data_IF_733924524590
#
_entry.id   IF_733924524590
#
_cell.length_a   1.000
_cell.length_b   1.000
_cell.length_c   1.000
_cell.angle_alpha   90.00
_cell.angle_beta   90.00
_cell.angle_gamma   90.00
#
_symmetry.space_group_name_H-M   'P 1'
#
loop_
_entity.id
_entity.type
_entity.pdbx_description
1 polymer ?
#
# COMPACT_ATOMS: atom_id res chain seq x y z
N UNK A 1 -4.73 9.74 -58.00
CA UNK A 1 -4.30 8.26 -56.63
C UNK A 1 -3.47 9.34 -56.06
N UNK A 2 -4.19 9.38 -54.44
CA UNK A 2 -3.36 10.77 -53.68
C UNK A 2 -4.44 10.58 -52.52
N UNK A 3 -5.06 10.27 -52.26
CA UNK A 3 -6.22 10.09 -50.76
C UNK A 3 -5.65 8.60 -50.40
N UNK A 4 -4.89 8.04 -50.33
CA UNK A 4 -4.90 6.09 -49.33
C UNK A 4 -3.70 6.12 -48.63
N UNK A 5 -2.81 7.30 -48.40
CA UNK A 5 -2.10 6.76 -47.19
C UNK A 5 -1.94 7.80 -46.15
N UNK A 6 -2.94 8.39 -45.60
CA UNK A 6 -3.22 9.19 -44.31
C UNK A 6 -3.79 8.26 -43.20
N UNK A 7 -4.73 7.19 -43.69
CA UNK A 7 -5.68 6.26 -42.56
C UNK A 7 -4.52 5.35 -41.92
N UNK A 8 -3.31 4.72 -42.26
CA UNK A 8 -2.70 3.76 -41.98
C UNK A 8 -1.56 4.38 -40.71
N UNK A 9 -1.22 5.53 -40.62
CA UNK A 9 -0.40 6.51 -39.63
C UNK A 9 -1.68 6.34 -38.00
N UNK A 10 -2.76 6.96 -37.78
CA UNK A 10 -3.45 6.84 -36.58
C UNK A 10 -3.41 5.24 -35.98
N UNK A 11 -2.95 4.55 -36.21
CA UNK A 11 -3.58 2.77 -35.56
C UNK A 11 -2.19 2.84 -34.99
N UNK A 12 -1.06 3.24 -34.74
CA UNK A 12 -0.06 3.00 -34.09
C UNK A 12 0.18 3.41 -33.03
N UNK A 13 -1.11 4.11 -32.31
CA UNK A 13 -0.40 4.83 -31.22
C UNK A 13 -1.16 4.26 -29.64
N UNK A 14 -1.27 3.16 -29.55
CA UNK A 14 -2.32 2.54 -28.00
C UNK A 14 -1.94 1.69 -27.43
N UNK A 15 -0.42 1.06 -28.22
CA UNK A 15 0.64 0.12 -27.17
C UNK A 15 1.60 0.64 -26.22
N UNK A 16 2.26 1.51 -26.18
CA UNK A 16 3.51 1.94 -25.55
C UNK A 16 3.15 2.07 -23.91
N UNK A 17 1.61 2.55 -23.33
CA UNK A 17 1.93 2.76 -21.95
C UNK A 17 2.41 1.64 -21.36
N UNK A 18 1.89 0.55 -21.30
CA UNK A 18 2.28 -1.07 -20.65
C UNK A 18 4.18 -1.51 -20.93
N UNK A 19 4.60 -1.11 -21.84
CA UNK A 19 5.86 -1.53 -22.14
C UNK A 19 7.05 -0.65 -21.45
N UNK A 20 6.34 0.50 -21.28
CA UNK A 20 7.56 1.39 -20.43
C UNK A 20 7.32 1.23 -19.30
N UNK A 21 6.56 1.18 -18.41
CA UNK A 21 6.84 0.62 -16.47
C UNK A 21 7.65 -0.73 -16.61
N UNK A 22 7.38 -1.84 -17.42
CA UNK A 22 7.81 -3.14 -17.24
C UNK A 22 9.23 -2.66 -17.81
N UNK A 23 9.45 -1.78 -18.32
CA UNK A 23 11.10 -1.43 -19.32
C UNK A 23 11.63 -0.31 -18.12
N UNK A 24 11.01 0.10 -17.42
CA UNK A 24 11.78 1.48 -16.44
C UNK A 24 12.27 -0.02 -14.75
N UNK A 25 11.14 -0.66 -14.72
CA UNK A 25 11.93 -1.56 -13.34
C UNK A 25 12.73 -2.40 -13.86
N UNK A 26 12.75 -2.93 -14.99
CA UNK A 26 14.00 -3.74 -15.62
C UNK A 26 15.16 -2.75 -16.01
N UNK A 27 15.17 -1.68 -16.67
CA UNK A 27 16.35 -0.57 -16.06
C UNK A 27 17.07 -0.05 -14.87
N UNK A 28 15.76 -0.44 -13.63
CA UNK A 28 16.62 -1.04 -12.30
C UNK A 28 17.45 -1.36 -12.48
N UNK A 29 19.14 -1.77 -12.59
CA UNK A 29 20.09 -2.50 -12.38
C UNK A 29 19.69 -3.07 -11.63
N UNK A 30 20.08 -4.55 -11.06
CA UNK A 30 20.14 -4.90 -10.17
C UNK A 30 18.67 -5.59 -9.41
N UNK A 31 17.71 -5.75 -9.73
CA UNK A 31 16.39 -6.26 -9.17
C UNK A 31 15.97 -7.41 -10.92
N UNK A 32 15.38 -8.50 -9.69
CA UNK A 32 15.40 -9.89 -10.73
C UNK A 32 13.90 -10.45 -9.99
N UNK A 33 13.22 -10.99 -11.02
CA UNK A 33 12.27 -11.29 -10.70
C UNK A 33 12.07 -12.47 -9.67
N UNK A 34 11.62 -12.69 -9.14
CA UNK A 34 11.13 -13.84 -8.23
C UNK A 34 10.15 -14.59 -8.35
N UNK A 35 9.13 -14.36 -8.65
CA UNK A 35 7.95 -15.05 -8.76
C UNK A 35 7.09 -13.85 -9.67
N UNK A 36 6.54 -14.40 -10.82
CA UNK A 36 5.49 -14.36 -11.91
C UNK A 36 3.91 -15.05 -11.86
N UNK A 37 4.00 -16.13 -11.66
CA UNK A 37 3.11 -17.10 -11.44
C UNK A 37 1.87 -16.90 -10.28
N UNK A 38 1.47 -15.76 -9.90
CA UNK A 38 0.45 -15.70 -8.56
C UNK A 38 -1.06 -15.54 -9.43
N UNK A 39 -2.06 -16.05 -8.51
CA UNK A 39 -3.55 -16.11 -8.70
C UNK A 39 -3.79 -14.69 -9.02
N UNK A 40 -3.18 -13.48 -8.29
CA UNK A 40 -4.06 -12.29 -8.48
C UNK A 40 -3.24 -11.25 -9.71
N UNK A 41 -1.75 -11.97 -10.26
CA UNK A 41 -1.20 -11.47 -11.50
C UNK A 41 -0.18 -10.45 -10.76
N UNK A 42 0.33 -10.68 -9.67
CA UNK A 42 1.32 -9.75 -8.61
C UNK A 42 2.76 -10.24 -9.57
N UNK A 43 3.33 -9.50 -9.89
CA UNK A 43 4.50 -9.71 -10.06
C UNK A 43 5.61 -9.52 -9.16
N UNK A 44 6.68 -10.59 -8.30
CA UNK A 44 7.22 -10.20 -7.23
C UNK A 44 8.68 -10.03 -7.77
N UNK A 45 9.50 -8.94 -7.60
CA UNK A 45 10.65 -8.61 -8.07
C UNK A 45 11.75 -8.58 -6.33
N UNK A 46 12.93 -8.50 -6.51
CA UNK A 46 14.28 -8.53 -5.43
C UNK A 46 14.89 -8.05 -5.62
N UNK A 47 15.70 -7.19 -4.62
CA UNK A 47 17.20 -6.66 -4.90
C UNK A 47 17.55 -7.76 -4.92
N UNK A 48 18.78 -7.72 -6.04
CA UNK A 48 20.04 -8.82 -6.22
C UNK A 48 21.40 -7.75 -5.22
N UNK A 49 21.36 -6.47 -5.63
CA UNK A 49 22.20 -5.70 -5.45
C UNK A 49 21.66 -4.02 -5.11
N UNK A 50 22.36 -3.65 -4.25
CA UNK A 50 21.59 -2.21 -3.84
C UNK A 50 21.18 -0.96 -5.40
N UNK A 51 20.07 -0.72 -5.17
CA UNK A 51 20.14 0.32 -5.53
C UNK A 51 19.58 1.77 -5.08
N UNK A 52 19.63 2.70 -5.86
CA UNK A 52 19.15 3.67 -5.60
C UNK A 52 17.67 4.72 -6.50
N UNK A 53 17.03 5.52 -6.07
CA UNK A 53 15.63 6.04 -6.80
C UNK A 53 15.41 7.10 -6.62
N UNK A 54 14.46 8.02 -7.19
CA UNK A 54 13.73 9.29 -7.14
C UNK A 54 14.70 10.04 -7.61
N UNK A 55 14.08 11.30 -8.16
CA UNK A 55 14.55 12.39 -8.81
C UNK A 55 16.02 12.61 -8.38
N UNK A 56 16.10 12.67 -6.84
CA UNK A 56 16.96 13.21 -6.39
C UNK A 56 18.31 12.20 -5.81
N UNK A 57 17.93 10.55 -6.91
CA UNK A 57 18.09 9.38 -5.41
C UNK A 57 18.43 9.47 -4.20
N UNK A 58 17.21 9.85 -3.48
CA UNK A 58 17.03 10.18 -2.16
C UNK A 58 16.02 8.65 -1.86
N UNK A 59 15.75 7.46 -2.68
CA UNK A 59 15.09 6.42 -2.44
C UNK A 59 16.29 5.06 -2.39
N UNK A 60 16.75 4.61 -0.92
CA UNK A 60 18.06 3.58 -1.12
C UNK A 60 17.18 2.52 -1.04
N UNK A 61 17.50 1.50 -1.43
CA UNK A 61 17.49 0.05 -1.02
C UNK A 61 18.71 -0.93 -0.83
N UNK A 62 18.47 -2.50 -0.34
CA UNK A 62 20.17 -2.79 -0.18
C UNK A 62 19.56 -4.12 -0.40
N UNK A 63 20.09 -5.14 -0.84
CA UNK A 63 20.34 -6.27 -1.74
C UNK A 63 19.23 -7.62 -0.41
N UNK A 64 18.72 -8.27 -0.93
CA UNK A 64 17.94 -9.29 -0.08
C UNK A 64 18.47 -10.30 0.13
N UNK A 65 18.82 -10.70 1.56
CA UNK A 65 19.42 -12.08 1.44
C UNK A 65 18.40 -13.24 1.52
N UNK A 66 18.58 -14.23 0.73
CA UNK A 66 18.03 -15.35 0.69
C UNK A 66 17.02 -15.90 1.58
N UNK A 67 17.48 -16.00 2.60
CA UNK A 67 16.65 -16.88 4.06
C UNK A 67 15.49 -15.82 4.44
N UNK A 68 15.61 -14.49 4.36
CA UNK A 68 15.19 -13.51 5.00
C UNK A 68 14.05 -13.11 4.06
N UNK A 69 14.38 -13.24 2.26
CA UNK A 69 13.60 -13.18 1.33
C UNK A 69 12.56 -14.66 1.14
N UNK A 70 12.91 -15.90 1.08
CA UNK A 70 11.88 -16.78 1.39
C UNK A 70 10.99 -16.42 2.22
N UNK A 71 11.30 -15.83 3.81
CA UNK A 71 10.30 -16.19 4.84
C UNK A 71 9.13 -14.84 4.80
N UNK A 72 10.04 -14.06 4.60
CA UNK A 72 9.21 -12.85 4.05
C UNK A 72 7.96 -12.91 2.75
N UNK A 73 8.24 -13.39 2.01
CA UNK A 73 7.96 -13.71 0.78
C UNK A 73 6.62 -14.05 0.85
N UNK A 74 6.65 -15.42 1.70
CA UNK A 74 5.63 -16.00 1.85
C UNK A 74 4.47 -15.17 2.80
N UNK A 75 4.84 -14.33 3.74
CA UNK A 75 4.30 -13.29 4.10
C UNK A 75 3.76 -12.32 3.55
N UNK A 76 3.89 -11.87 2.69
CA UNK A 76 3.51 -11.15 1.36
C UNK A 76 2.88 -11.60 0.46
N UNK A 77 3.27 -12.54 0.00
CA UNK A 77 2.58 -12.89 -0.96
C UNK A 77 0.93 -13.47 0.16
N UNK A 78 0.64 -13.98 1.06
CA UNK A 78 -0.33 -14.51 2.02
C UNK A 78 -1.58 -13.24 2.01
N UNK A 79 -0.52 -12.17 2.43
CA UNK A 79 -1.36 -10.87 2.61
C UNK A 79 -1.93 -10.76 1.13
N UNK A 80 -0.95 -10.25 -0.02
CA UNK A 80 -1.40 -9.24 -0.84
C UNK A 80 -2.40 -10.63 -1.98
N UNK A 81 -2.36 -11.72 -1.48
CA UNK A 81 -3.81 -12.65 -2.23
C UNK A 81 -4.78 -12.70 -1.74
N UNK A 82 -4.43 -11.66 -0.78
CA UNK A 82 -6.14 -11.36 0.05
C UNK A 82 -7.18 -10.64 -0.99
N UNK A 83 -6.31 -9.62 -1.82
CA UNK A 83 -6.93 -8.65 -3.05
C UNK A 83 -6.63 -9.61 -4.38
N UNK A 84 -8.17 -9.35 -5.33
CA UNK A 84 -8.53 -9.83 -6.22
C UNK A 84 -7.19 -9.59 -7.36
N UNK A 85 -7.26 -9.80 -8.88
CA UNK A 85 -6.96 -9.33 -10.05
C UNK A 85 -7.45 -8.07 -9.96
N UNK A 86 -8.78 -8.02 -10.02
CA UNK A 86 -9.61 -6.96 -10.41
C UNK A 86 -9.52 -5.66 -9.53
N UNK A 87 -9.27 -6.15 -8.16
CA UNK A 87 -9.04 -4.74 -7.37
C UNK A 87 -7.90 -4.09 -7.70
N UNK A 88 -6.60 -5.10 -7.88
CA UNK A 88 -5.58 -4.22 -8.09
C UNK A 88 -5.17 -3.94 -9.16
N UNK A 89 -6.22 -4.29 -10.42
CA UNK A 89 -5.48 -3.38 -11.79
C UNK A 89 -6.90 -1.84 -11.70
N UNK A 90 -8.02 -1.96 -10.37
CA UNK A 90 -8.63 -0.58 -10.09
C UNK A 90 -7.53 0.17 -9.75
N UNK A 91 -6.53 -0.28 -8.53
CA UNK A 91 -5.28 0.60 -7.81
C UNK A 91 -4.81 0.30 -8.38
N UNK A 92 -4.59 -0.25 -9.75
CA UNK A 92 -3.66 0.09 -10.37
C UNK A 92 -1.99 -0.75 -10.25
N UNK A 93 -1.96 -1.65 -9.18
CA UNK A 93 -1.12 -2.09 -8.49
C UNK A 93 -0.11 -3.36 -9.31
N UNK A 94 0.72 -3.46 -9.92
CA UNK A 94 1.31 -4.40 -10.48
C UNK A 94 2.49 -5.25 -9.48
N UNK A 95 3.49 -4.90 -9.32
CA UNK A 95 4.80 -5.25 -8.89
C UNK A 95 4.91 -4.93 -7.62
N UNK A 96 5.79 -5.84 -7.04
CA UNK A 96 6.32 -6.15 -5.41
C UNK A 96 7.85 -6.18 -5.22
N UNK A 97 8.02 -5.25 -4.92
CA UNK A 97 9.66 -5.07 -5.02
C UNK A 97 9.90 -5.06 -3.49
N UNK A 98 10.95 -6.21 -2.71
CA UNK A 98 11.78 -6.97 -2.02
C UNK A 98 12.61 -6.75 -1.84
N UNK A 99 13.30 -5.84 -0.99
CA UNK A 99 14.52 -5.29 -0.45
C UNK A 99 15.09 -5.19 1.07
N UNK A 100 16.30 -4.86 1.69
CA UNK A 100 16.25 -4.25 2.94
C UNK A 100 16.80 -2.82 3.25
N UNK A 101 17.10 -2.51 4.27
CA UNK A 101 17.37 -1.56 4.38
C UNK A 101 16.86 0.06 3.94
N UNK A 102 15.28 -0.65 3.29
CA UNK A 102 14.58 1.04 2.31
C UNK A 102 14.33 1.93 3.63
N UNK A 103 14.74 3.17 2.93
CA UNK A 103 14.98 4.68 3.36
C UNK A 103 14.73 5.69 1.91
N UNK A 104 13.74 6.60 2.31
CA UNK A 104 13.73 7.57 1.88
C UNK A 104 14.30 9.42 2.18
N UNK A 105 15.34 9.76 1.61
CA UNK A 105 16.12 11.02 2.58
C UNK A 105 16.78 10.42 3.70
N UNK A 106 17.73 9.65 4.05
CA UNK A 106 18.21 8.95 5.04
C UNK A 106 16.97 8.31 6.13
N UNK A 107 15.55 8.51 5.93
CA UNK A 107 14.46 8.17 6.78
C UNK A 107 14.37 6.45 6.47
N UNK A 108 14.71 5.89 7.30
CA UNK A 108 14.18 4.49 7.61
C UNK A 108 12.68 4.33 7.17
N UNK A 109 11.91 3.71 6.36
CA UNK A 109 10.60 3.18 5.73
C UNK A 109 10.42 1.74 6.08
N UNK A 110 9.34 1.52 5.51
CA UNK A 110 8.74 0.16 5.65
C UNK A 110 8.06 -0.36 3.96
N UNK A 111 7.73 0.85 3.59
CA UNK A 111 7.53 0.86 2.33
C UNK A 111 7.19 1.56 1.81
N UNK A 112 7.21 2.19 0.20
CA UNK A 112 7.24 2.96 -0.82
C UNK A 112 6.07 2.64 -1.79
N UNK A 113 4.77 3.00 -1.56
CA UNK A 113 3.81 2.96 -3.06
C UNK A 113 4.17 3.88 -3.60
N UNK A 114 4.10 3.61 -5.22
CA UNK A 114 4.75 4.47 -6.20
C UNK A 114 3.40 4.13 -7.14
N UNK A 115 2.49 4.99 -7.72
CA UNK A 115 1.15 4.84 -8.53
C UNK A 115 2.00 4.41 -10.21
N UNK A 116 2.69 5.80 -10.04
CA UNK A 116 3.48 5.79 -11.39
C UNK A 116 4.12 4.79 -12.04
N UNK A 117 4.57 3.98 -11.47
CA UNK A 117 5.49 3.02 -11.31
C UNK A 117 4.72 1.42 -10.85
N UNK A 118 3.57 1.62 -10.95
CA UNK A 118 2.60 0.58 -10.28
C UNK A 118 3.08 -0.22 -8.96
N UNK A 119 4.01 0.06 -8.58
CA UNK A 119 4.93 -0.58 -7.79
C UNK A 119 4.72 -0.22 -6.43
N UNK A 120 4.85 -1.81 -5.50
CA UNK A 120 5.34 -1.59 -3.46
C UNK A 120 6.11 -1.81 -3.69
N UNK A 121 7.61 -1.32 -2.90
CA UNK A 121 8.37 -1.36 -2.45
C UNK A 121 8.74 -1.79 -0.78
N UNK A 122 8.97 -3.06 -0.63
CA UNK A 122 8.59 -3.20 0.55
C UNK A 122 10.19 -3.64 1.31
N UNK A 123 10.64 -2.92 2.50
CA UNK A 123 11.61 -3.42 3.71
C UNK A 123 11.21 -4.86 4.01
N UNK A 124 11.64 -5.68 3.91
CA UNK A 124 11.80 -7.68 4.15
C UNK A 124 12.47 -7.34 5.33
N UNK A 125 13.39 -6.22 6.02
CA UNK A 125 13.83 -6.42 7.35
C UNK A 125 13.06 -5.64 8.16
N UNK A 126 11.76 -5.30 8.04
CA UNK A 126 10.93 -4.04 9.24
C UNK A 126 10.77 -5.07 9.69
N UNK A 127 10.56 -4.79 11.38
CA UNK A 127 10.10 -5.33 12.45
C UNK A 127 8.60 -6.20 11.97
N UNK A 128 8.80 -7.89 12.74
CA UNK A 128 7.57 -8.58 12.35
C UNK A 128 6.64 -8.60 12.64
N UNK A 129 6.75 -8.02 14.11
CA UNK A 129 5.21 -7.81 14.84
C UNK A 129 3.94 -6.43 14.62
N UNK A 130 4.85 -5.68 12.89
CA UNK A 130 3.81 -4.86 12.20
C UNK A 130 3.70 -5.26 11.04
N UNK A 131 4.71 -5.82 10.27
CA UNK A 131 4.78 -6.35 8.97
C UNK A 131 3.88 -6.61 8.45
N UNK A 132 2.97 -7.83 9.04
CA UNK A 132 1.72 -8.01 7.99
C UNK A 132 0.67 -6.59 7.70
N UNK A 133 0.35 -6.03 8.95
CA UNK A 133 -0.29 -4.22 9.00
C UNK A 133 0.42 -3.71 7.84
N UNK A 134 1.59 -3.15 7.47
CA UNK A 134 2.56 -2.46 7.21
C UNK A 134 1.95 -2.83 5.54
N UNK A 135 1.90 -3.89 4.86
CA UNK A 135 2.00 -4.31 3.70
C UNK A 135 -0.02 -3.83 3.57
N UNK A 136 -0.84 -3.50 4.15
CA UNK A 136 -1.82 -3.36 4.34
C UNK A 136 -2.03 -1.64 4.17
N UNK A 137 -0.85 -1.24 4.88
CA UNK A 137 -1.21 -0.14 5.19
C UNK A 137 -0.35 0.71 3.88
N UNK A 138 0.72 0.00 3.21
CA UNK A 138 0.88 0.90 2.05
C UNK A 138 0.00 0.76 0.87
N UNK A 139 -0.49 -0.64 1.00
CA UNK A 139 -1.74 -1.00 0.11
C UNK A 139 -2.68 0.08 0.13
N UNK A 140 -2.67 0.77 1.48
CA UNK A 140 -3.95 1.71 1.36
C UNK A 140 -3.59 3.24 0.69
N UNK A 141 -2.04 3.55 0.59
CA UNK A 141 -1.60 4.90 0.03
C UNK A 141 -2.02 4.76 -1.25
N UNK A 142 -1.93 3.64 -1.90
CA UNK A 142 -1.97 3.19 -3.65
C UNK A 142 -3.56 3.50 -3.62
N UNK A 143 -4.20 3.07 -3.00
CA UNK A 143 -5.98 3.18 -3.17
C UNK A 143 -6.34 4.63 -2.76
N UNK A 144 -5.67 5.36 -1.83
CA UNK A 144 -5.86 6.31 -1.15
C UNK A 144 -5.57 7.22 -2.92
N UNK A 145 -4.28 7.15 -3.01
CA UNK A 145 -3.69 7.89 -4.60
C UNK A 145 -4.57 7.67 -5.78
N UNK A 146 -5.13 6.46 -5.82
CA UNK A 146 -6.15 6.22 -7.16
C UNK A 146 -7.04 6.54 -7.21
N UNK A 147 -7.94 6.88 -5.75
CA UNK A 147 -9.51 7.22 -5.80
C UNK A 147 -9.32 8.64 -4.21
N UNK A 148 -8.52 9.60 -5.04
CA UNK A 148 -8.55 10.47 -3.73
C UNK A 148 -9.92 11.28 -3.33
N UNK A 149 -10.76 11.14 -4.48
CA UNK A 149 -12.20 11.80 -4.19
C UNK A 149 -12.87 11.11 -3.22
N UNK A 150 -12.64 10.14 -2.80
CA UNK A 150 -13.34 8.73 -1.70
C UNK A 150 -12.69 8.58 -0.91
N UNK A 151 -11.49 9.07 -0.59
CA UNK A 151 -10.76 9.26 0.69
C UNK A 151 -10.01 10.62 1.14
N UNK A 152 -11.04 11.97 0.83
CA UNK A 152 -10.91 13.36 1.70
C UNK A 152 -10.42 13.47 2.73
N UNK A 153 -9.47 14.23 2.99
CA UNK A 153 -8.77 14.22 4.39
C UNK A 153 -9.20 15.02 4.87
N UNK A 154 -9.97 16.80 4.18
CA UNK A 154 -10.62 17.62 4.97
C UNK A 154 -12.28 16.73 5.53
N UNK A 155 -12.65 15.60 4.86
CA UNK A 155 -13.97 15.02 5.24
C UNK A 155 -13.61 14.10 6.61
N UNK A 156 -12.34 13.08 6.29
CA UNK A 156 -11.80 12.24 7.20
C UNK A 156 -11.32 13.11 8.87
N UNK A 157 -10.71 14.28 8.53
CA UNK A 157 -10.35 15.14 9.83
C UNK A 157 -11.17 15.82 10.78
N UNK A 158 -12.73 16.03 9.86
CA UNK A 158 -13.92 16.04 10.89
C UNK A 158 -14.54 15.03 11.82
N UNK A 159 -13.97 14.43 11.94
CA UNK A 159 -13.99 12.83 12.59
C UNK A 159 -13.80 13.07 13.74
N UNK A 160 -12.76 13.97 14.03
CA UNK A 160 -12.00 13.93 15.55
C UNK A 160 -12.25 15.19 16.10
N UNK A 161 -12.46 15.30 17.31
CA UNK A 161 -12.75 16.47 18.38
C UNK A 161 -12.07 17.79 17.72
N UNK A 162 -12.96 18.95 18.12
CA UNK A 162 -12.72 20.02 17.50
C UNK A 162 -11.15 20.17 17.88
N UNK A 163 -10.77 20.27 19.19
CA UNK A 163 -9.61 20.51 19.26
C UNK A 163 -8.07 20.02 18.78
N UNK A 164 -8.36 18.81 17.95
CA UNK A 164 -7.39 17.84 17.45
C UNK A 164 -6.92 18.35 16.16
N UNK A 165 -5.47 18.58 15.63
CA UNK A 165 -5.02 18.73 14.70
C UNK A 165 -3.51 18.01 14.46
N UNK A 166 -3.91 16.82 13.26
CA UNK A 166 -2.91 16.58 11.92
C UNK A 166 -1.31 17.34 12.48
N UNK A 167 -0.76 16.72 11.94
CA UNK A 167 1.03 17.37 11.70
C UNK A 167 1.10 17.64 10.21
N UNK A 168 1.89 18.39 9.72
CA UNK A 168 1.83 19.09 8.59
C UNK A 168 2.75 17.82 7.84
N UNK A 169 3.53 16.50 8.40
CA UNK A 169 4.19 15.56 7.98
C UNK A 169 4.25 14.62 8.53
N UNK A 170 3.78 13.55 8.53
CA UNK A 170 4.19 12.15 8.70
C UNK A 170 5.67 11.87 9.74
N UNK A 171 6.61 12.92 9.20
CA UNK A 171 7.71 12.51 10.17
C UNK A 171 8.37 13.93 10.94
N UNK A 172 7.20 14.62 10.99
CA UNK A 172 7.25 16.09 11.52
C UNK A 172 6.74 15.81 13.01
N UNK A 173 6.54 14.73 13.73
CA UNK A 173 5.81 14.61 14.85
C UNK A 173 6.57 13.73 15.56
N UNK A 174 6.69 13.67 17.09
CA UNK A 174 7.03 12.48 17.59
C UNK A 174 6.47 11.31 18.32
N UNK A 175 4.96 11.38 17.50
CA UNK A 175 3.99 10.22 17.98
C UNK A 175 4.17 9.16 16.38
N UNK A 176 5.23 8.37 17.08
CA UNK A 176 5.66 7.29 15.69
C UNK A 176 5.27 5.85 16.05
N UNK A 177 4.73 5.88 17.43
CA UNK A 177 4.60 4.30 17.75
C UNK A 177 3.42 3.25 17.17
N UNK A 178 3.55 2.52 16.90
CA UNK A 178 2.57 1.62 15.67
C UNK A 178 2.08 1.05 16.37
N UNK A 179 2.18 0.40 17.96
CA UNK A 179 1.62 -0.14 19.33
C UNK A 179 -0.12 0.49 18.96
N UNK A 180 -0.80 -0.71 19.10
CA UNK A 180 -2.19 -0.39 18.99
C UNK A 180 -2.59 0.03 20.62
N UNK A 181 -3.01 1.28 20.53
CA UNK A 181 -3.63 1.71 21.53
C UNK A 181 -4.20 1.23 22.82
N UNK A 182 -3.98 0.79 23.64
CA UNK A 182 -5.37 0.34 25.24
C UNK A 182 -6.08 1.17 24.96
N UNK A 183 -6.59 2.34 24.84
CA UNK A 183 -8.13 3.49 24.72
C UNK A 183 -7.29 3.98 23.33
N UNK A 184 -8.20 4.17 22.85
CA UNK A 184 -8.33 4.30 20.87
C UNK A 184 -8.80 5.70 20.86
N UNK A 185 -9.39 6.21 21.28
CA UNK A 185 -9.82 8.02 20.97
C UNK A 185 -9.75 8.40 19.95
N UNK A 186 -10.22 8.05 19.29
CA UNK A 186 -10.56 8.24 17.32
C UNK A 186 -9.22 7.20 16.85
N UNK A 187 -7.94 6.98 17.77
CA UNK A 187 -6.76 6.68 16.87
C UNK A 187 -6.43 4.67 17.29
N UNK A 188 -6.23 4.15 16.34
CA UNK A 188 -5.15 2.84 16.47
C UNK A 188 -4.24 2.93 17.21
N UNK A 189 -3.07 4.00 16.59
CA UNK A 189 -1.49 4.01 17.03
C UNK A 189 -1.64 5.59 17.57
N UNK A 190 -0.43 5.75 18.07
CA UNK A 190 0.19 7.19 18.18
C UNK A 190 0.37 7.47 16.91
N UNK A 191 1.15 6.50 15.40
CA UNK A 191 1.49 6.87 14.04
C UNK A 191 -0.10 7.72 13.22
N UNK A 192 -1.39 7.19 13.59
CA UNK A 192 -2.11 7.29 13.33
C UNK A 192 -2.59 8.92 13.99
N UNK A 193 -2.01 9.42 14.72
CA UNK A 193 -1.74 10.58 14.78
C UNK A 193 -1.32 12.07 14.10
N UNK A 194 -0.69 11.20 12.96
CA UNK A 194 0.85 12.23 12.59
C UNK A 194 -0.36 12.60 11.41
N UNK A 195 -0.84 12.28 10.69
CA UNK A 195 -1.40 12.66 9.69
C UNK A 195 -2.82 12.14 8.82
N UNK A 196 -3.66 12.64 7.82
CA UNK A 196 -5.15 11.88 7.72
C UNK A 196 -4.67 10.94 7.00
N UNK A 197 -3.86 10.98 6.10
CA UNK A 197 -3.67 9.94 5.23
C UNK A 197 -2.79 8.56 6.07
N UNK A 198 -2.17 8.58 7.02
CA UNK A 198 -1.54 7.95 7.98
C UNK A 198 -2.78 7.40 8.74
N UNK A 199 -3.38 8.23 9.40
CA UNK A 199 -4.77 7.25 10.54
C UNK A 199 -5.26 7.13 9.20
N UNK A 200 -5.96 6.83 7.88
CA UNK A 200 -6.78 6.40 7.09
C UNK A 200 -6.38 4.73 6.88
N UNK A 201 -4.45 4.90 6.36
CA UNK A 201 -3.79 3.77 6.33
C UNK A 201 -3.97 2.40 7.56
N UNK A 202 -3.93 3.40 8.71
CA UNK A 202 -3.41 2.64 9.82
C UNK A 202 -4.95 2.06 9.94
N UNK A 203 -6.17 3.11 9.85
CA UNK A 203 -7.87 2.60 10.20
C UNK A 203 -7.21 1.12 9.38
N UNK A 204 -7.82 0.90 7.76
CA UNK A 204 -7.32 0.10 6.77
C UNK A 204 -6.76 -0.71 6.99
N UNK A 205 -5.32 -0.72 7.84
CA UNK A 205 -4.54 -2.20 8.02
C UNK A 205 -5.08 -3.04 8.63
N UNK A 206 -5.52 -2.12 10.26
CA UNK A 206 -6.00 -2.87 11.55
C UNK A 206 -7.57 -3.70 11.02
N UNK A 207 -8.31 -3.41 9.87
CA UNK A 207 -9.59 -3.82 9.29
C UNK A 207 -8.34 -5.32 9.00
N UNK A 208 -7.90 -4.95 7.74
CA UNK A 208 -7.42 -5.71 7.16
C UNK A 208 -6.95 -7.36 7.76
N UNK A 209 -5.87 -7.13 8.87
CA UNK A 209 -5.21 -7.84 9.63
C UNK A 209 -6.34 -8.76 10.63
N UNK A 210 -7.32 -7.98 10.84
CA UNK A 210 -8.59 -8.75 11.13
C UNK A 210 -8.57 -8.44 13.39
N UNK A 211 -7.88 -6.77 13.17
CA UNK A 211 -8.05 -6.60 14.75
C UNK A 211 -9.20 -6.63 15.36
N UNK A 212 -9.41 -7.15 16.77
CA UNK A 212 -10.77 -7.28 17.60
C UNK A 212 -11.19 -5.82 17.93
N UNK A 213 -12.18 -5.72 17.04
CA UNK A 213 -12.88 -4.57 17.69
C UNK A 213 -13.56 -3.99 18.88
N UNK A 214 -13.19 -5.14 19.65
CA UNK A 214 -14.00 -4.57 21.08
C UNK A 214 -13.61 -3.17 22.09
N UNK A 215 -14.50 -3.02 22.19
CA UNK A 215 -14.36 -1.31 23.06
C UNK A 215 -13.79 0.03 22.28
N UNK A 216 -14.31 -0.28 20.32
CA UNK A 216 -13.79 1.19 20.01
C UNK A 216 -14.79 2.08 20.29
N UNK A 217 -13.82 3.18 20.24
CA UNK A 217 -15.07 5.11 21.11
C UNK A 217 -15.89 4.96 19.40
N UNK A 218 -16.73 6.12 19.62
CA UNK A 218 -17.59 6.50 18.67
C UNK A 218 -16.72 6.93 17.30
N UNK A 219 -15.30 7.47 17.32
CA UNK A 219 -14.99 8.27 16.30
C UNK A 219 -14.27 7.15 15.60
N UNK A 220 -13.40 6.49 15.81
CA UNK A 220 -12.85 5.30 15.30
C UNK A 220 -14.31 4.67 14.67
N UNK A 221 -15.04 4.31 15.04
CA UNK A 221 -16.54 3.61 14.67
C UNK A 221 -16.52 4.39 13.06
N UNK A 222 -16.99 5.62 13.16
CA UNK A 222 -17.46 6.15 12.32
C UNK A 222 -16.02 6.29 11.30
N UNK A 223 -14.83 6.51 11.77
CA UNK A 223 -13.77 6.53 10.58
C UNK A 223 -13.96 4.67 9.77
N UNK A 224 -14.00 4.07 10.68
CA UNK A 224 -14.19 2.50 10.11
C UNK A 224 -14.83 2.57 8.70
N UNK A 225 -16.61 3.14 9.31
CA UNK A 225 -17.46 2.98 8.57
C UNK A 225 -17.28 3.51 7.48
N UNK A 226 -16.28 5.05 7.78
CA UNK A 226 -16.04 5.68 6.29
C UNK A 226 -15.05 4.73 5.19
N UNK A 227 -14.20 4.18 5.85
CA UNK A 227 -13.17 3.28 5.36
C UNK A 227 -14.33 2.02 4.20
N UNK A 228 -14.90 1.54 4.80
CA UNK A 228 -15.60 0.24 4.33
C UNK A 228 -16.95 0.96 3.21
N UNK A 229 -17.39 2.08 3.67
CA UNK A 229 -17.95 2.61 2.40
C UNK A 229 -17.61 2.59 1.60
N UNK A 230 -16.44 3.55 1.58
CA UNK A 230 -15.85 3.79 0.14
C UNK A 230 -15.13 3.18 -0.82
N UNK A 231 -14.62 1.84 0.38
CA UNK A 231 -14.18 0.62 -0.55
C UNK A 231 -15.07 -0.28 -1.12
N UNK A 232 -16.61 0.25 -0.45
CA UNK A 232 -17.60 -0.56 -1.86
C UNK A 232 -18.24 0.25 -2.67
N UNK A 233 -17.87 1.51 -2.53
CA UNK A 233 -17.49 1.91 -4.06
C UNK A 233 -16.91 1.68 -4.98
N UNK A 234 -15.56 0.95 -4.69
CA UNK A 234 -14.72 1.02 -5.69
C UNK A 234 -14.77 -0.82 -6.12
N UNK A 235 -14.89 -1.47 -5.03
CA UNK A 235 -15.57 -2.96 -5.34
C UNK A 235 -16.17 -3.20 -4.24
N UNK A 236 -17.66 -3.60 -4.85
CA UNK A 236 -18.80 -4.30 -3.99
C UNK A 236 -18.57 -5.71 -3.62
N UNK A 237 -18.09 -6.52 -4.06
CA UNK A 237 -16.95 -7.88 -3.32
C UNK A 237 -15.95 -7.51 -2.01
N UNK A 238 -15.26 -6.42 -2.00
CA UNK A 238 -14.51 -6.15 -1.03
C UNK A 238 -14.95 -5.98 0.19
N UNK A 239 -16.05 -6.36 0.48
CA UNK A 239 -16.79 -6.35 1.77
C UNK A 239 -17.04 -8.08 2.37
N UNK A 240 -17.60 -8.86 1.11
CA UNK A 240 -17.88 -10.03 1.38
C UNK A 240 -16.66 -10.72 2.12
N UNK A 241 -15.53 -10.16 1.81
CA UNK A 241 -14.09 -11.11 1.84
C UNK A 241 -13.93 -10.38 3.31
N UNK A 242 -13.83 -9.00 3.71
CA UNK A 242 -13.63 -8.64 5.78
C UNK A 242 -14.52 -9.36 6.04
N UNK A 243 -15.64 -9.63 6.13
CA UNK A 243 -16.77 -10.17 6.33
C UNK A 243 -16.27 -11.88 6.74
N UNK A 244 -15.84 -12.42 5.86
CA UNK A 244 -15.33 -14.03 5.82
C UNK A 244 -14.13 -13.81 6.83
N UNK A 245 -13.38 -12.09 6.81
CA UNK A 245 -11.98 -12.46 7.31
C UNK A 245 -12.55 -12.58 9.46
N UNK A 246 -13.17 -11.31 9.19
CA UNK A 246 -13.77 -11.20 10.78
C UNK A 246 -14.39 -12.43 11.26
N UNK A 247 -15.18 -12.99 10.56
CA UNK A 247 -16.05 -14.54 11.10
C UNK A 247 -15.29 -15.52 11.06
N UNK A 248 -13.80 -15.59 11.01
CA UNK A 248 -12.80 -16.91 10.77
C UNK A 248 -11.97 -16.62 12.37
N UNK A 249 -11.72 -15.02 12.97
CA UNK A 249 -11.14 -14.16 14.12
C UNK A 249 -12.15 -14.00 15.11
N UNK A 250 -13.12 -14.66 14.49
CA UNK A 250 -14.30 -14.67 15.99
C UNK A 250 -14.64 -16.05 16.26
N UNK A 251 -13.90 -17.26 15.89
CA UNK A 251 -13.94 -18.94 15.93
C UNK A 251 -12.90 -18.93 16.93
N UNK A 252 -11.77 -18.09 17.00
CA UNK A 252 -10.77 -18.73 17.86
C UNK A 252 -10.68 -17.66 19.22
#
# INVERSE_FOLDING_TARGET
>A
MKKAIIIILLLMNFNSINADVIFDLIKIPNLEIYDIKTPNKLRYLYAKQPFTLGIDKNINCYNSKKVILEQKYKLIKKNLNRYTQEFLNKINLKYIVMCEDLSISNINTAGIPDNTMKTLILDIKFDENYFERVIHHEVFHIINDSFKELFNEVNWSNFNVEEFRYAECSTCTKKLSLNTNKITKGFFTEYSESTASEDMAEVFSHLMVGVKLNNVDPILEKKIQFIKTNLLKIDKNFILWLRKLNRRYQKK
#
